data_IF_384017127402
#
_entry.id   IF_384017127402
#
_cell.length_a   1.000
_cell.length_b   1.000
_cell.length_c   1.000
_cell.angle_alpha   90.00
_cell.angle_beta   90.00
_cell.angle_gamma   90.00
#
_symmetry.space_group_name_H-M   'P 1'
#
loop_
_entity.id
_entity.type
_entity.pdbx_description
1 polymer ?
#
# COMPACT_ATOMS: atom_id res chain seq x y z
N UNK A 1 12.15 -6.95 -39.62
CA UNK A 1 12.31 -7.30 -38.42
C UNK A 1 12.33 -6.36 -36.95
N UNK A 2 12.83 -5.30 -37.14
CA UNK A 2 13.30 -4.15 -36.21
C UNK A 2 11.79 -3.49 -35.75
N UNK A 3 10.83 -2.97 -36.29
CA UNK A 3 9.77 -2.49 -36.20
C UNK A 3 8.72 -3.41 -35.27
N UNK A 4 8.27 -4.53 -35.56
CA UNK A 4 7.40 -5.07 -34.71
C UNK A 4 7.69 -5.32 -32.61
N UNK A 5 9.13 -5.42 -32.47
CA UNK A 5 10.29 -5.11 -31.38
C UNK A 5 9.85 -4.06 -30.72
N UNK A 6 9.61 -2.82 -31.51
CA UNK A 6 9.60 -1.33 -31.14
C UNK A 6 8.41 -1.55 -30.47
N UNK A 7 7.50 -2.05 -31.35
CA UNK A 7 5.70 -1.39 -31.24
C UNK A 7 5.20 -2.50 -29.76
N UNK A 8 6.07 -4.00 -29.96
CA UNK A 8 5.94 -4.45 -28.86
C UNK A 8 6.50 -3.87 -27.44
N UNK A 9 7.50 -3.22 -27.26
CA UNK A 9 8.20 -2.47 -26.10
C UNK A 9 7.60 -1.34 -25.66
N UNK A 10 7.08 -0.26 -27.10
CA UNK A 10 5.91 0.70 -26.68
C UNK A 10 4.63 0.27 -25.72
N UNK A 11 3.99 -0.96 -25.87
CA UNK A 11 3.07 -1.38 -26.00
C UNK A 11 3.22 -1.87 -23.71
N UNK A 12 4.50 -2.65 -23.68
CA UNK A 12 5.02 -2.69 -22.34
C UNK A 12 5.36 -1.73 -21.14
N UNK A 13 5.96 -0.58 -21.77
CA UNK A 13 5.73 0.44 -21.28
C UNK A 13 4.41 1.38 -20.75
N UNK A 14 3.70 1.36 -21.52
CA UNK A 14 2.18 2.15 -20.99
C UNK A 14 1.62 1.15 -20.21
N UNK A 15 1.85 -0.15 -20.66
CA UNK A 15 1.09 -1.17 -19.23
C UNK A 15 2.09 -0.99 -17.84
N UNK A 16 3.25 -0.54 -17.74
CA UNK A 16 4.02 -0.02 -16.87
C UNK A 16 3.39 0.80 -15.55
N UNK A 17 3.09 2.09 -16.98
CA UNK A 17 2.43 3.11 -16.75
C UNK A 17 1.22 3.00 -16.06
N UNK A 18 0.04 2.54 -16.71
CA UNK A 18 -1.10 1.68 -15.58
C UNK A 18 -0.80 1.11 -14.90
N UNK A 19 0.24 0.26 -14.73
CA UNK A 19 0.38 -0.54 -13.50
C UNK A 19 0.44 0.24 -12.19
N UNK A 20 1.55 1.27 -12.33
CA UNK A 20 1.55 2.22 -11.46
C UNK A 20 0.43 3.24 -11.15
N UNK A 21 -0.84 3.48 -12.26
CA UNK A 21 -1.50 4.28 -11.98
C UNK A 21 -2.77 3.56 -11.52
N UNK A 22 -2.47 1.98 -11.08
CA UNK A 22 -3.11 1.32 -10.50
C UNK A 22 -2.91 1.04 -8.76
N UNK A 23 -1.45 1.15 -8.64
CA UNK A 23 -1.36 1.23 -7.67
C UNK A 23 -1.51 2.15 -6.78
N UNK A 24 -1.48 3.33 -7.12
CA UNK A 24 -1.78 4.93 -6.83
C UNK A 24 -3.10 5.04 -6.27
N UNK A 25 -4.22 4.40 -7.09
CA UNK A 25 -5.50 4.51 -6.51
C UNK A 25 -5.63 3.44 -5.49
N UNK A 26 -5.09 2.11 -5.20
CA UNK A 26 -5.11 0.89 -3.81
C UNK A 26 -4.52 1.92 -3.00
N UNK A 27 -3.06 2.69 -3.12
CA UNK A 27 -2.88 3.66 -1.98
C UNK A 27 -3.28 4.74 -1.65
N UNK A 28 -4.56 5.43 -2.63
CA UNK A 28 -5.07 6.00 -2.24
C UNK A 28 -6.15 5.43 -1.19
N UNK A 29 -6.92 4.22 -1.68
CA UNK A 29 -8.21 3.76 -0.96
C UNK A 29 -7.70 3.44 0.61
N UNK A 30 -6.06 2.73 0.38
CA UNK A 30 -5.62 2.32 1.56
C UNK A 30 -5.39 3.47 2.35
N UNK A 31 -5.38 4.88 2.04
CA UNK A 31 -4.95 5.63 3.28
C UNK A 31 -6.69 6.61 3.29
N UNK A 32 -7.60 6.48 2.69
CA UNK A 32 -8.69 6.66 2.79
C UNK A 32 -9.41 5.88 4.19
N UNK A 33 -9.23 4.09 3.67
CA UNK A 33 -9.51 3.45 4.83
C UNK A 33 -9.02 3.31 6.25
N UNK A 34 -7.73 3.85 6.27
CA UNK A 34 -7.07 4.20 7.18
C UNK A 34 -7.49 5.40 8.02
N UNK A 35 -8.01 6.12 7.37
CA UNK A 35 -8.47 7.54 7.85
C UNK A 35 -9.61 7.07 8.40
N UNK A 36 -10.64 6.64 8.21
CA UNK A 36 -11.91 6.33 8.32
C UNK A 36 -11.92 5.47 9.70
N UNK A 37 -10.64 4.44 9.91
CA UNK A 37 -10.53 3.54 11.09
C UNK A 37 -9.71 5.00 11.64
N UNK A 38 -9.07 5.72 11.87
CA UNK A 38 -8.52 6.93 12.85
C UNK A 38 -10.51 7.91 13.39
N UNK A 39 -11.62 7.61 12.35
CA UNK A 39 -12.52 8.49 13.01
C UNK A 39 -13.24 7.05 13.84
N UNK A 40 -13.13 5.75 13.51
CA UNK A 40 -14.16 4.74 14.77
C UNK A 40 -12.65 4.80 15.70
N UNK A 41 -11.74 4.81 15.81
CA UNK A 41 -11.20 5.17 16.69
C UNK A 41 -11.34 5.98 17.72
N UNK A 42 -11.50 7.27 17.42
CA UNK A 42 -11.84 8.52 17.55
C UNK A 42 -13.42 8.66 18.60
N UNK A 43 -14.05 7.91 18.23
CA UNK A 43 -15.82 7.66 18.62
C UNK A 43 -15.50 7.27 19.86
N UNK A 44 -17.01 8.47 20.76
CA UNK A 44 -17.19 8.08 22.26
C UNK A 44 -17.39 7.05 22.07
N UNK A 45 -18.11 5.98 21.64
CA UNK A 45 -18.36 4.29 21.09
C UNK A 45 -17.37 3.87 20.68
N UNK A 46 -16.57 3.18 20.61
CA UNK A 46 -15.90 2.08 19.60
C UNK A 46 -16.75 1.33 19.17
N UNK A 47 -16.90 1.20 17.91
CA UNK A 47 -17.86 -0.05 17.35
C UNK A 47 -16.68 -0.95 16.60
N UNK A 48 -16.27 -1.76 17.46
CA UNK A 48 -15.78 -2.94 17.01
C UNK A 48 -16.32 -3.53 15.60
N UNK A 49 -17.45 -3.73 15.72
CA UNK A 49 -17.43 -4.23 13.81
C UNK A 49 -16.90 -3.43 12.84
N UNK A 50 -17.25 -2.36 12.68
CA UNK A 50 -17.26 -1.43 11.56
C UNK A 50 -15.78 -0.99 11.67
N UNK A 51 -15.08 -1.28 12.77
CA UNK A 51 -13.01 -1.47 12.92
C UNK A 51 -13.21 -2.69 12.25
N UNK A 52 -13.40 -3.98 12.44
CA UNK A 52 -13.07 -5.43 12.43
C UNK A 52 -13.66 -4.99 10.28
N UNK A 53 -14.10 -4.38 10.01
CA UNK A 53 -14.53 -4.24 8.32
C UNK A 53 -13.48 -3.22 8.14
N UNK A 54 -13.37 -2.90 8.45
CA UNK A 54 -12.07 -1.72 7.84
C UNK A 54 -10.72 -2.41 8.14
N UNK A 55 -10.27 -3.33 8.65
CA UNK A 55 -9.27 -4.40 8.82
C UNK A 55 -9.35 -5.28 7.48
N UNK A 56 -10.61 -5.87 7.32
CA UNK A 56 -10.86 -6.91 5.76
C UNK A 56 -10.71 -5.83 4.63
N UNK A 57 -11.30 -5.02 4.99
CA UNK A 57 -10.94 -3.93 3.24
C UNK A 57 -8.94 -3.30 3.03
N UNK A 58 -8.52 -3.24 4.43
CA UNK A 58 -7.36 -2.79 4.24
C UNK A 58 -6.45 -4.27 3.73
N UNK A 59 -6.78 -5.56 4.20
CA UNK A 59 -6.00 -6.75 3.54
C UNK A 59 -6.41 -7.31 2.38
N UNK A 60 -7.39 -7.02 1.93
CA UNK A 60 -8.37 -6.92 0.53
C UNK A 60 -7.07 -5.68 -0.30
N UNK A 61 -7.12 -4.64 -0.25
CA UNK A 61 -5.79 -4.04 -0.61
C UNK A 61 -4.79 -4.28 -1.02
N UNK A 62 -4.28 -4.46 0.39
CA UNK A 62 -2.40 -5.41 0.47
C UNK A 62 -2.50 -5.86 -0.43
N UNK A 63 -3.23 -7.17 -0.25
CA UNK A 63 -3.49 -8.51 -1.49
C UNK A 63 -3.20 -8.11 -3.24
N UNK A 64 -3.86 -6.81 -2.89
CA UNK A 64 -4.06 -6.70 -4.45
C UNK A 64 -3.17 -5.73 -5.05
N UNK A 65 -2.23 -4.81 -3.56
CA UNK A 65 -1.03 -4.41 -4.32
C UNK A 65 0.33 -5.31 -4.82
N UNK A 66 0.51 -6.22 -3.57
CA UNK A 66 1.88 -7.36 -4.23
C UNK A 66 0.67 -7.86 -5.18
N UNK A 67 0.25 -8.11 -5.86
CA UNK A 67 -0.32 -8.54 -7.03
C UNK A 67 -0.04 -7.59 -8.12
N UNK A 68 -0.24 -6.53 -7.98
CA UNK A 68 0.47 -5.52 -9.16
C UNK A 68 1.71 -4.82 -8.86
N UNK A 69 2.37 -5.92 -7.64
CA UNK A 69 4.00 -5.19 -7.45
C UNK A 69 4.50 -6.45 -8.04
N UNK A 70 3.79 -8.02 -8.20
CA UNK A 70 4.55 -8.95 -8.81
C UNK A 70 4.87 -8.64 -10.25
N UNK A 71 2.76 -8.00 -11.12
CA UNK A 71 3.16 -7.57 -12.38
C UNK A 71 3.75 -6.63 -12.73
N UNK A 72 4.22 -5.05 -11.97
CA UNK A 72 4.84 -4.31 -12.34
C UNK A 72 6.61 -5.03 -12.53
N UNK A 73 6.82 -5.59 -11.72
CA UNK A 73 8.09 -6.19 -11.79
C UNK A 73 8.64 -6.96 -12.98
N UNK A 74 7.47 -7.91 -13.52
CA UNK A 74 7.77 -8.94 -14.62
C UNK A 74 7.77 -7.95 -15.81
N UNK A 75 7.21 -6.86 -15.75
CA UNK A 75 7.34 -5.83 -17.16
C UNK A 75 8.41 -5.29 -17.31
N UNK A 76 8.51 -4.41 -16.19
CA UNK A 76 9.99 -4.05 -15.67
C UNK A 76 11.06 -4.67 -16.34
N UNK A 77 11.13 -5.57 -15.68
CA UNK A 77 12.24 -6.65 -16.38
C UNK A 77 12.65 -6.46 -17.86
N UNK A 78 10.99 -6.85 -18.35
CA UNK A 78 11.26 -7.15 -19.87
C UNK A 78 11.38 -5.44 -20.35
N UNK A 79 11.74 -4.42 -20.18
CA UNK A 79 11.89 -3.10 -20.60
C UNK A 79 12.63 -2.39 -19.93
N UNK A 80 13.64 -2.87 -18.87
CA UNK A 80 14.52 -2.12 -18.31
C UNK A 80 15.80 -2.12 -19.14
N UNK A 81 16.49 -2.94 -20.05
CA UNK A 81 17.65 -2.68 -21.06
C UNK A 81 17.18 -1.45 -22.20
N UNK A 82 15.70 -1.61 -22.58
CA UNK A 82 15.07 -0.59 -23.85
C UNK A 82 15.24 0.87 -23.04
N UNK A 83 14.84 0.59 -21.82
CA UNK A 83 15.49 2.55 -21.14
C UNK A 83 16.41 2.72 -20.98
N UNK A 84 17.63 1.62 -20.42
CA UNK A 84 18.52 2.21 -20.62
C UNK A 84 19.41 2.52 -21.87
N UNK A 85 19.15 1.20 -22.82
CA UNK A 85 19.71 1.57 -24.45
C UNK A 85 19.49 2.46 -24.98
N UNK A 86 18.07 3.26 -24.87
CA UNK A 86 17.76 4.10 -26.03
C UNK A 86 16.66 5.00 -24.73
N UNK A 87 16.91 5.70 -23.98
CA UNK A 87 16.51 6.76 -22.77
C UNK A 87 16.12 8.14 -23.51
N UNK A 88 16.51 8.47 -24.30
CA UNK A 88 16.00 9.45 -24.95
C UNK A 88 14.73 9.78 -25.90
N UNK A 89 14.65 8.55 -26.25
CA UNK A 89 13.56 8.06 -27.14
C UNK A 89 12.41 7.88 -25.98
N UNK A 90 12.48 7.77 -25.04
CA UNK A 90 11.55 7.14 -23.46
C UNK A 90 11.44 8.44 -22.83
N UNK A 91 12.49 9.44 -22.79
CA UNK A 91 12.33 10.42 -21.64
C UNK A 91 10.99 10.77 -21.15
N UNK A 92 10.27 10.96 -21.87
CA UNK A 92 8.90 11.41 -21.01
C UNK A 92 7.99 10.57 -20.28
N UNK A 93 8.23 9.25 -20.86
CA UNK A 93 7.25 7.60 -20.40
C UNK A 93 8.19 7.57 -19.14
N UNK A 94 9.55 7.58 -19.03
CA UNK A 94 10.71 7.73 -17.82
C UNK A 94 10.24 9.16 -16.79
N UNK A 95 10.01 10.39 -17.27
CA UNK A 95 9.84 10.92 -16.42
C UNK A 95 8.04 10.83 -15.86
N UNK A 96 7.49 10.19 -16.47
CA UNK A 96 5.63 9.91 -15.74
C UNK A 96 5.91 8.76 -14.75
N UNK A 97 6.57 7.47 -15.15
CA UNK A 97 7.06 6.42 -14.37
C UNK A 97 7.86 6.96 -13.10
N UNK A 98 8.84 8.18 -13.36
CA UNK A 98 9.67 8.65 -12.01
C UNK A 98 8.13 9.29 -11.23
N UNK A 99 7.71 10.16 -11.58
CA UNK A 99 6.42 10.94 -10.82
C UNK A 99 5.78 10.33 -10.22
N UNK A 100 5.13 9.01 -10.76
CA UNK A 100 4.05 8.17 -10.11
C UNK A 100 4.68 7.47 -8.95
N UNK A 101 5.94 6.87 -9.04
CA UNK A 101 6.92 6.26 -7.93
C UNK A 101 6.94 7.10 -7.12
N UNK A 102 7.23 8.92 -7.38
CA UNK A 102 7.23 9.41 -6.17
C UNK A 102 5.56 9.55 -5.81
N UNK A 103 4.33 10.14 -6.00
CA UNK A 103 3.33 9.92 -5.50
C UNK A 103 3.36 8.59 -4.84
N UNK A 104 3.48 7.18 -4.99
CA UNK A 104 3.30 6.34 -4.58
C UNK A 104 4.14 6.52 -3.44
N UNK A 105 5.60 6.87 -2.75
CA UNK A 105 6.19 7.24 -1.85
C UNK A 105 5.65 8.16 -0.43
N UNK A 106 5.09 9.15 -1.24
CA UNK A 106 4.36 10.25 -0.64
C UNK A 106 3.37 9.72 0.11
N UNK A 107 2.65 9.16 -0.69
CA UNK A 107 0.99 7.75 -0.11
C UNK A 107 1.10 7.36 0.48
N UNK A 108 2.96 6.42 0.37
CA UNK A 108 2.88 5.31 1.53
C UNK A 108 3.17 6.18 2.64
N UNK A 109 4.19 6.84 3.05
CA UNK A 109 4.61 7.67 3.84
C UNK A 109 3.17 8.36 5.05
N UNK A 110 2.46 8.93 4.17
CA UNK A 110 1.12 9.13 4.92
C UNK A 110 0.50 7.97 5.73
N UNK A 111 0.24 7.22 4.83
CA UNK A 111 -0.63 5.77 5.28
C UNK A 111 0.47 5.27 6.51
N UNK A 112 1.67 5.07 6.78
CA UNK A 112 2.29 4.27 7.55
C UNK A 112 2.30 5.80 8.59
N UNK A 113 2.46 6.56 8.68
CA UNK A 113 2.25 7.89 9.75
C UNK A 113 0.95 7.90 10.36
N UNK A 114 -0.18 7.54 9.77
CA UNK A 114 -1.41 7.29 10.29
C UNK A 114 -1.74 5.71 10.90
N UNK A 115 -1.42 4.95 10.19
CA UNK A 115 -1.28 3.41 10.70
C UNK A 115 -0.69 4.00 12.62
N UNK A 116 0.61 4.38 12.34
CA UNK A 116 1.44 4.65 13.84
C UNK A 116 0.66 5.35 14.73
N UNK A 117 -0.55 6.52 14.51
CA UNK A 117 -1.21 6.88 15.05
C UNK A 117 -2.51 6.31 15.73
N UNK A 118 -2.80 5.51 14.74
CA UNK A 118 -4.61 4.78 14.54
C UNK A 118 -4.03 3.42 16.13
N UNK A 119 -2.51 2.92 15.67
CA UNK A 119 -2.04 2.00 16.45
C UNK A 119 -2.21 2.48 17.96
N UNK A 120 -1.38 3.33 18.05
CA UNK A 120 -0.80 4.13 19.17
C UNK A 120 -2.63 4.76 20.17
N UNK A 121 -3.41 4.88 19.37
CA UNK A 121 -4.58 5.26 20.11
C UNK A 121 -5.38 4.18 20.43
N UNK A 122 -5.44 3.59 19.54
CA UNK A 122 -6.16 2.18 19.74
C UNK A 122 -5.62 1.18 21.30
N UNK A 123 -4.06 1.20 21.23
CA UNK A 123 -3.55 0.54 22.28
C UNK A 123 -4.13 1.25 23.71
N UNK A 124 -3.93 2.59 23.87
CA UNK A 124 -4.77 3.42 24.45
C UNK A 124 -5.95 3.21 25.42
N UNK A 125 -7.25 3.22 24.06
CA UNK A 125 -8.48 2.44 24.44
C UNK A 125 -8.21 1.23 24.83
N UNK A 126 -7.86 0.02 24.57
CA UNK A 126 -7.90 -0.78 25.14
C UNK A 126 -7.08 -0.68 26.63
N UNK A 127 -5.83 -0.26 26.93
CA UNK A 127 -5.30 0.17 27.91
C UNK A 127 -6.53 0.34 29.24
N UNK A 128 -7.63 1.40 28.45
CA UNK A 128 -7.78 1.96 29.58
C UNK A 128 -8.90 0.81 29.73
N UNK A 129 -9.86 0.29 28.45
CA UNK A 129 -10.63 -0.98 28.69
C UNK A 129 -10.54 -2.11 29.72
N UNK A 130 -8.70 -2.54 29.56
CA UNK A 130 -8.86 -3.36 30.60
C UNK A 130 -8.83 -2.82 31.79
N UNK A 131 -8.32 -1.63 32.34
CA UNK A 131 -8.75 -1.00 33.76
C UNK A 131 -10.32 -1.21 33.99
N UNK A 132 -10.88 -0.76 33.44
CA UNK A 132 -12.59 -1.12 33.67
C UNK A 132 -13.15 -2.23 33.51
N UNK A 133 -12.31 -3.29 32.61
CA UNK A 133 -12.95 -4.71 32.71
C UNK A 133 -11.86 -5.71 33.12
N UNK A 134 -11.91 -5.43 34.33
CA UNK A 134 -11.35 -6.79 35.41
C UNK A 134 -12.42 -7.66 35.00
N UNK A 135 -13.66 -7.79 34.22
CA UNK A 135 -15.03 -8.85 34.27
C UNK A 135 -15.23 -9.12 32.83
N UNK A 136 -14.16 -8.86 31.96
CA UNK A 136 -15.49 -8.86 30.88
C UNK A 136 -14.38 -9.33 29.31
N UNK A 137 -14.02 -11.01 29.04
CA UNK A 137 -13.28 -11.50 28.57
C UNK A 137 -13.42 -11.52 26.51
N UNK A 138 -13.51 -10.41 26.58
CA UNK A 138 -13.52 -9.97 24.68
C UNK A 138 -12.34 -8.78 24.46
N UNK A 139 -11.12 -8.79 24.04
CA UNK A 139 -9.99 -8.34 23.29
C UNK A 139 -9.23 -8.43 22.50
N UNK A 140 -8.92 -10.22 22.71
CA UNK A 140 -8.13 -10.73 21.79
C UNK A 140 -7.85 -10.54 20.33
N UNK A 141 -9.48 -11.16 19.91
CA UNK A 141 -9.23 -11.21 18.28
C UNK A 141 -8.69 -9.92 17.59
N UNK A 142 -9.22 -8.81 17.62
CA UNK A 142 -9.81 -7.58 17.28
C UNK A 142 -8.08 -6.78 17.30
N UNK A 143 -7.59 -7.22 18.54
CA UNK A 143 -5.89 -6.49 18.45
C UNK A 143 -5.19 -7.60 17.87
N UNK A 144 -5.44 -8.57 17.77
CA UNK A 144 -4.40 -9.70 17.05
C UNK A 144 -4.75 -9.52 15.22
N UNK A 145 -5.74 -9.37 14.84
CA UNK A 145 -6.34 -9.35 13.63
C UNK A 145 -5.56 -8.12 12.98
N UNK A 146 -5.49 -6.40 13.97
CA UNK A 146 -5.37 -5.40 13.29
C UNK A 146 -3.53 -5.41 13.37
N UNK A 147 -2.59 -6.07 13.84
CA UNK A 147 -1.62 -6.33 14.39
C UNK A 147 -0.74 -6.87 13.30
N UNK A 148 -1.75 -8.23 13.14
CA UNK A 148 -1.59 -8.79 11.44
C UNK A 148 -1.25 -8.34 10.49
N UNK A 149 -2.20 -8.12 10.07
CA UNK A 149 -2.43 -6.59 9.18
C UNK A 149 -1.40 -5.51 8.62
N UNK A 150 -0.94 -4.90 9.70
CA UNK A 150 0.18 -3.87 9.88
C UNK A 150 1.74 -4.76 9.61
N UNK A 151 1.64 -5.47 9.91
CA UNK A 151 3.10 -6.56 10.22
C UNK A 151 2.86 -6.93 8.23
N UNK A 152 1.96 -7.37 7.70
CA UNK A 152 1.85 -7.86 6.36
C UNK A 152 2.10 -6.45 5.58
N UNK A 153 1.23 -5.40 5.79
CA UNK A 153 2.06 -3.70 5.30
C UNK A 153 3.33 -3.49 5.28
N UNK A 154 4.07 -3.93 6.35
CA UNK A 154 5.01 -3.48 6.62
C UNK A 154 6.64 -4.54 5.76
N UNK A 155 5.72 -5.66 5.84
CA UNK A 155 6.90 -6.77 5.15
C UNK A 155 6.74 -6.80 3.11
N UNK A 156 6.09 -6.15 2.51
CA UNK A 156 5.79 -6.66 1.23
C UNK A 156 6.37 -5.21 1.14
N UNK A 157 6.83 -3.93 1.56
CA UNK A 157 7.06 -2.48 1.35
C UNK A 157 8.88 -2.77 1.49
N UNK A 158 9.16 -3.87 2.24
CA UNK A 158 11.17 -3.32 2.37
C UNK A 158 11.68 -3.87 1.20
N UNK A 159 11.29 -4.49 -0.35
CA UNK A 159 11.56 -4.53 -1.37
C UNK A 159 12.32 -3.39 -1.81
N UNK A 160 11.26 -2.73 -1.66
CA UNK A 160 11.32 -1.07 -2.70
C UNK A 160 12.51 -0.69 -1.95
N UNK A 161 12.77 -0.39 -0.65
CA UNK A 161 13.83 0.52 0.13
C UNK A 161 15.13 -0.27 -0.47
N UNK A 162 15.30 -1.38 -0.04
CA UNK A 162 16.77 -2.16 -0.70
C UNK A 162 17.60 -1.80 -1.32
N UNK A 163 16.85 -0.52 -2.10
CA UNK A 163 18.26 -0.39 -3.56
C UNK A 163 18.60 0.62 -3.44
N UNK A 164 19.43 0.97 -1.96
CA UNK A 164 20.60 1.84 -2.29
C UNK A 164 21.95 0.67 -2.01
N UNK A 165 22.73 0.16 -2.23
CA UNK A 165 24.25 0.04 -1.96
C UNK A 165 24.70 -0.25 -3.72
#
# INVERSE_FOLDING_TARGET
MGLENGVSKQAYIQLLTEALGKKIKVMEQLLDITSRQEGIIASEKFDEDLFMQTIASKDEQIQLLDKLDTGFEKIYNYVKNEFAENSKSYKDEITLLQNQIKILTDLNVKVQALEKRNKSKLELIFSGKHKEIRNVRLNSKTVSSYYKTIAGQNEGQSFFYDKKN
#
